data_IF_148186946805
#
_entry.id   IF_148186946805
#
_cell.length_a   1.000
_cell.length_b   1.000
_cell.length_c   1.000
_cell.angle_alpha   90.00
_cell.angle_beta   90.00
_cell.angle_gamma   90.00
#
_symmetry.space_group_name_H-M   'P 1'
#
loop_
_entity.id
_entity.type
_entity.pdbx_description
1 polymer ?
#
# COMPACT_ATOMS: atom_id res chain seq x y z
N UNK A 1 4.93 -19.58 -38.50
CA UNK A 1 3.95 -19.49 -37.78
C UNK A 1 4.08 -18.27 -36.86
N UNK A 2 2.94 -17.21 -37.60
CA UNK A 2 3.55 -15.82 -37.07
C UNK A 2 3.11 -15.79 -35.40
N UNK A 3 4.09 -15.10 -34.96
CA UNK A 3 4.34 -14.93 -33.16
C UNK A 3 2.78 -14.37 -32.80
N UNK A 4 1.30 -14.57 -31.82
CA UNK A 4 0.34 -14.39 -31.93
C UNK A 4 0.14 -12.99 -31.42
N UNK A 5 -0.39 -12.03 -31.68
CA UNK A 5 -0.58 -10.76 -31.04
C UNK A 5 -0.96 -10.42 -29.72
N UNK A 6 -0.30 -10.33 -29.16
CA UNK A 6 0.07 -10.02 -27.22
C UNK A 6 -1.07 -8.90 -26.84
N UNK A 7 -1.95 -8.54 -27.75
CA UNK A 7 -1.92 -6.93 -27.96
C UNK A 7 -3.79 -7.14 -27.35
N UNK A 8 -4.51 -7.98 -26.87
CA UNK A 8 -6.07 -8.20 -27.28
C UNK A 8 -5.64 -9.37 -25.25
N UNK A 9 -4.58 -9.23 -24.59
CA UNK A 9 -3.98 -9.56 -22.99
C UNK A 9 -4.94 -8.61 -22.17
N UNK A 10 -6.22 -8.38 -22.16
CA UNK A 10 -6.69 -7.67 -20.76
C UNK A 10 -7.32 -8.81 -19.83
N UNK A 11 -6.09 -8.70 -19.07
CA UNK A 11 -6.91 -9.03 -17.89
C UNK A 11 -8.21 -9.29 -17.59
N UNK A 12 -9.62 -9.87 -17.82
CA UNK A 12 -10.48 -9.37 -16.48
C UNK A 12 -10.16 -9.59 -14.81
N UNK A 13 -10.63 -8.82 -14.24
CA UNK A 13 -10.39 -8.15 -12.90
C UNK A 13 -9.83 -9.70 -12.38
N UNK A 14 -8.76 -9.66 -12.29
CA UNK A 14 -8.12 -10.41 -10.96
C UNK A 14 -8.99 -10.97 -10.02
N UNK A 15 -9.97 -12.28 -9.98
CA UNK A 15 -10.32 -12.61 -8.95
C UNK A 15 -9.36 -13.62 -8.33
N UNK A 16 -8.54 -13.02 -7.10
CA UNK A 16 -7.09 -13.69 -6.55
C UNK A 16 -8.08 -14.80 -5.42
N UNK A 17 -9.27 -15.12 -5.46
CA UNK A 17 -10.02 -15.74 -4.54
C UNK A 17 -9.56 -17.55 -5.44
N UNK A 18 -9.28 -17.85 -4.25
CA UNK A 18 -9.01 -19.25 -3.40
C UNK A 18 -8.86 -20.67 -4.36
N UNK A 19 -7.21 -20.14 -4.79
CA UNK A 19 -6.71 -21.96 -4.16
C UNK A 19 -5.70 -21.58 -3.92
N UNK A 20 -5.31 -21.57 -2.44
CA UNK A 20 -4.70 -21.45 -1.57
C UNK A 20 -3.03 -21.78 -1.70
N UNK A 21 -2.62 -21.84 -2.87
CA UNK A 21 -0.87 -21.83 -3.81
C UNK A 21 -0.49 -21.94 -4.61
N UNK A 22 -1.58 -21.50 -5.73
CA UNK A 22 -1.56 -21.54 -7.43
C UNK A 22 -1.89 -19.78 -7.61
N UNK A 23 -1.25 -19.41 -8.11
CA UNK A 23 -1.62 -18.19 -8.94
C UNK A 23 -2.00 -18.62 -10.31
N UNK A 24 -3.43 -18.90 -10.12
CA UNK A 24 -3.80 -19.17 -10.83
C UNK A 24 -4.54 -17.65 -12.45
N UNK A 25 -4.06 -17.38 -13.29
CA UNK A 25 -4.58 -15.99 -14.46
C UNK A 25 -5.58 -17.03 -15.47
N UNK A 26 -6.71 -16.78 -15.03
CA UNK A 26 -7.76 -17.96 -15.76
C UNK A 26 -8.19 -16.22 -17.40
N UNK A 27 -8.04 -16.84 -18.62
CA UNK A 27 -8.53 -16.28 -19.82
C UNK A 27 -9.83 -17.05 -20.30
N UNK A 28 -11.14 -15.96 -19.85
CA UNK A 28 -12.08 -16.76 -21.03
C UNK A 28 -11.61 -15.83 -22.37
N UNK A 29 -11.26 -17.06 -23.28
CA UNK A 29 -11.20 -16.51 -24.68
C UNK A 29 -12.48 -17.29 -25.32
N UNK A 30 -13.72 -16.50 -26.17
CA UNK A 30 -15.13 -17.12 -26.42
C UNK A 30 -15.09 -18.73 -26.69
N UNK A 31 -14.37 -19.20 -27.24
CA UNK A 31 -14.82 -20.40 -27.18
C UNK A 31 -13.46 -21.59 -25.85
N UNK A 32 -13.22 -21.24 -25.32
CA UNK A 32 -12.20 -21.96 -24.39
C UNK A 32 -11.73 -21.30 -22.80
N UNK A 33 -12.20 -21.43 -21.99
CA UNK A 33 -11.19 -21.47 -21.06
C UNK A 33 -10.29 -21.72 -20.56
N UNK A 34 -9.02 -21.08 -20.38
CA UNK A 34 -7.42 -21.26 -20.50
C UNK A 34 -6.93 -20.75 -19.63
N UNK A 35 -6.59 -21.53 -18.39
CA UNK A 35 -5.99 -21.60 -17.15
C UNK A 35 -4.30 -21.38 -17.31
N UNK A 36 -3.85 -19.98 -17.07
CA UNK A 36 -2.52 -19.74 -16.84
C UNK A 36 -1.51 -20.21 -14.98
N UNK A 37 -1.03 -21.45 -15.24
CA UNK A 37 -0.34 -21.70 -13.62
C UNK A 37 0.59 -21.38 -13.29
N UNK A 38 1.57 -21.00 -12.91
CA UNK A 38 2.92 -21.22 -12.38
C UNK A 38 3.10 -21.47 -11.03
N UNK A 39 2.43 -23.18 -10.50
CA UNK A 39 2.77 -23.91 -9.71
C UNK A 39 4.16 -24.20 -9.24
N UNK A 40 4.23 -24.09 -7.84
CA UNK A 40 5.43 -24.60 -7.12
C UNK A 40 5.96 -26.14 -7.30
N UNK A 41 6.56 -26.68 -6.43
CA UNK A 41 6.99 -28.59 -6.89
C UNK A 41 4.95 -29.34 -6.24
N UNK A 42 4.85 -28.25 -5.67
CA UNK A 42 3.53 -29.72 -4.58
C UNK A 42 2.54 -29.14 -5.83
N UNK A 43 2.33 -28.03 -5.94
CA UNK A 43 1.49 -27.37 -7.41
C UNK A 43 1.57 -28.18 -8.37
N UNK A 44 2.61 -28.60 -8.90
CA UNK A 44 2.83 -29.92 -10.00
C UNK A 44 2.14 -30.88 -9.60
N UNK A 45 2.96 -31.27 -8.56
CA UNK A 45 2.29 -32.90 -8.25
C UNK A 45 1.03 -32.95 -8.20
N UNK A 46 0.11 -31.30 -7.25
CA UNK A 46 -1.29 -31.77 -7.35
C UNK A 46 -1.88 -31.56 -8.63
N UNK A 47 -1.67 -30.69 -9.74
CA UNK A 47 -2.17 -30.86 -11.01
C UNK A 47 -1.44 -32.39 -11.78
N UNK A 48 -0.83 -32.82 -11.73
CA UNK A 48 -0.79 -33.96 -12.22
C UNK A 48 -1.87 -35.16 -11.36
N UNK A 49 -2.07 -35.25 -10.52
CA UNK A 49 -3.20 -35.99 -9.30
C UNK A 49 -4.34 -35.53 -10.01
N UNK A 50 -4.80 -34.16 -10.36
CA UNK A 50 -6.34 -33.53 -11.26
C UNK A 50 -6.09 -34.19 -12.91
N UNK A 51 -4.76 -34.03 -13.22
CA UNK A 51 -4.84 -34.55 -14.81
C UNK A 51 -5.02 -36.01 -14.95
N UNK A 52 -4.73 -36.83 -13.88
CA UNK A 52 -5.33 -38.25 -13.91
C UNK A 52 -6.30 -38.43 -13.64
N UNK A 53 -7.07 -37.70 -12.86
CA UNK A 53 -8.77 -37.60 -12.37
C UNK A 53 -9.60 -37.12 -13.63
N UNK A 54 -9.30 -36.20 -14.57
CA UNK A 54 -10.10 -35.72 -15.84
C UNK A 54 -8.95 -35.27 -16.60
N UNK A 55 -8.49 -35.77 -17.76
CA UNK A 55 -7.78 -35.90 -18.39
C UNK A 55 -8.68 -34.79 -19.72
N UNK A 56 -9.21 -34.17 -19.94
CA UNK A 56 -9.70 -32.53 -20.22
C UNK A 56 -9.28 -31.64 -19.87
N UNK A 57 -8.75 -31.29 -18.65
CA UNK A 57 -7.61 -30.53 -18.20
C UNK A 57 -6.54 -30.25 -19.10
N UNK A 58 -6.43 -31.42 -19.92
CA UNK A 58 -5.22 -31.19 -20.47
C UNK A 58 -4.86 -30.02 -21.65
N UNK A 59 -6.30 -30.04 -22.18
CA UNK A 59 -6.53 -29.18 -23.00
C UNK A 59 -6.69 -27.87 -22.60
N UNK A 60 -6.92 -27.24 -21.44
CA UNK A 60 -7.46 -26.34 -20.71
C UNK A 60 -6.31 -25.57 -19.91
N UNK A 61 -5.52 -26.67 -19.40
CA UNK A 61 -4.26 -25.66 -18.67
C UNK A 61 -3.08 -25.57 -19.48
N UNK A 62 -2.47 -24.09 -19.92
CA UNK A 62 -1.08 -24.31 -19.83
C UNK A 62 -0.56 -23.50 -18.76
N UNK A 63 1.14 -24.31 -18.77
CA UNK A 63 2.03 -24.22 -17.71
C UNK A 63 2.94 -23.39 -18.17
N UNK A 64 3.11 -22.42 -17.59
CA UNK A 64 4.40 -21.45 -17.88
C UNK A 64 5.61 -21.08 -16.73
N UNK A 65 6.78 -20.97 -17.24
CA UNK A 65 7.50 -20.67 -16.39
C UNK A 65 7.42 -19.71 -15.30
N UNK A 66 7.51 -19.41 -14.30
CA UNK A 66 6.68 -18.38 -13.27
C UNK A 66 7.30 -17.05 -13.64
N UNK A 67 8.86 -17.14 -14.01
CA UNK A 67 9.65 -15.47 -14.10
C UNK A 67 9.09 -14.62 -15.17
N UNK A 68 8.27 -15.81 -16.47
CA UNK A 68 8.04 -14.96 -17.42
C UNK A 68 6.48 -14.24 -17.62
N UNK A 69 5.83 -15.08 -16.49
CA UNK A 69 4.48 -14.90 -16.28
C UNK A 69 4.63 -13.91 -15.01
N UNK A 70 5.46 -13.75 -13.92
CA UNK A 70 5.79 -12.30 -13.50
C UNK A 70 5.93 -11.36 -14.06
N UNK A 71 6.88 -11.32 -15.00
CA UNK A 71 7.28 -10.34 -15.69
C UNK A 71 6.15 -9.62 -16.57
N UNK A 72 5.31 -10.25 -17.09
CA UNK A 72 4.38 -10.01 -17.67
C UNK A 72 3.33 -9.78 -17.27
N UNK A 73 3.01 -9.94 -16.12
CA UNK A 73 1.87 -9.38 -14.93
C UNK A 73 2.54 -8.02 -14.14
N UNK A 74 3.79 -7.63 -13.90
CA UNK A 74 4.08 -6.83 -13.78
C UNK A 74 4.24 -5.42 -14.85
N UNK A 75 4.33 -5.93 -15.74
CA UNK A 75 4.48 -5.20 -17.13
C UNK A 75 3.38 -4.29 -17.15
N UNK A 76 2.41 -5.28 -16.83
CA UNK A 76 0.45 -4.87 -17.87
C UNK A 76 -0.05 -4.35 -17.00
N UNK A 77 0.36 -5.09 -15.51
CA UNK A 77 -0.24 -4.67 -14.32
C UNK A 77 -0.07 -3.67 -13.31
N UNK A 78 1.05 -3.35 -13.49
CA UNK A 78 2.40 -2.33 -12.85
C UNK A 78 0.99 -1.20 -12.28
N UNK A 79 0.27 -0.51 -13.28
CA UNK A 79 -0.05 1.04 -12.93
C UNK A 79 -1.35 0.78 -11.77
N UNK A 80 -2.24 -0.81 -12.14
CA UNK A 80 -3.42 -1.05 -11.81
C UNK A 80 -2.81 -1.55 -9.75
N UNK A 81 -1.74 -2.27 -9.46
CA UNK A 81 -1.36 -2.92 -8.50
C UNK A 81 -0.91 -1.66 -7.75
N UNK A 82 -0.09 -0.70 -8.26
CA UNK A 82 -0.42 0.78 -7.93
C UNK A 82 -1.33 0.97 -7.23
N UNK A 83 -2.75 1.55 -7.87
CA UNK A 83 -3.97 1.58 -7.55
C UNK A 83 -4.59 1.04 -6.35
N UNK A 84 -4.23 -0.46 -6.72
CA UNK A 84 -4.60 -1.54 -5.28
C UNK A 84 -4.32 -1.17 -4.33
N UNK A 85 -2.88 -1.49 -4.24
CA UNK A 85 -1.45 -0.63 -3.00
C UNK A 85 -2.27 0.40 -2.08
N UNK A 86 -2.06 1.70 -2.76
CA UNK A 86 -3.00 2.65 -2.19
C UNK A 86 -3.79 2.37 -1.92
N UNK A 87 -4.77 1.14 -1.90
CA UNK A 87 -6.46 1.48 -1.61
C UNK A 87 -6.47 0.22 -0.93
N UNK A 88 -5.30 -0.81 -0.69
CA UNK A 88 -5.32 -2.18 -0.05
C UNK A 88 -5.20 -1.52 1.59
N UNK A 89 -4.48 -0.39 2.24
CA UNK A 89 -4.06 -0.20 3.62
C UNK A 89 -5.45 0.38 4.18
N UNK A 90 -6.39 1.19 3.53
CA UNK A 90 -7.38 1.55 4.05
C UNK A 90 -8.78 0.37 4.42
N UNK A 91 -8.48 -0.82 3.31
CA UNK A 91 -9.30 -1.72 3.32
C UNK A 91 -9.36 -2.79 4.35
N UNK A 92 -7.60 -3.01 4.70
CA UNK A 92 -7.40 -4.08 5.86
C UNK A 92 -6.88 -3.44 7.10
N UNK A 93 -6.87 -2.37 7.43
CA UNK A 93 -6.30 -1.08 8.43
C UNK A 93 -7.52 0.19 8.32
N UNK A 94 -8.66 -0.04 8.25
CA UNK A 94 -8.90 1.51 8.40
C UNK A 94 -9.12 2.02 9.59
N UNK A 95 -8.14 1.69 10.36
CA UNK A 95 -7.61 2.79 11.69
C UNK A 95 -6.45 2.96 11.47
N UNK A 96 -5.68 2.51 11.04
CA UNK A 96 -3.96 3.29 10.91
C UNK A 96 -4.65 4.22 10.10
N UNK A 97 -5.14 4.65 9.30
CA UNK A 97 -5.32 5.54 8.08
C UNK A 97 -6.23 7.18 8.79
N UNK A 98 -5.29 8.08 9.40
CA UNK A 98 -5.79 9.11 10.19
C UNK A 98 -6.95 9.79 9.27
N UNK A 99 -7.89 9.38 8.27
CA UNK A 99 -9.16 9.95 7.61
C UNK A 99 -10.18 9.42 7.87
N UNK A 100 -10.35 8.61 8.79
CA UNK A 100 -11.51 7.75 9.19
C UNK A 100 -12.14 7.93 10.77
N UNK A 101 -11.47 8.85 11.35
CA UNK A 101 -11.73 8.98 12.85
C UNK A 101 -11.82 10.63 13.17
N UNK A 102 -12.82 11.33 12.01
CA UNK A 102 -13.33 12.60 12.26
C UNK A 102 -14.50 12.45 13.19
N UNK A 103 -14.67 12.14 13.96
CA UNK A 103 -15.92 11.78 14.63
C UNK A 103 -16.85 13.35 14.87
N UNK A 104 -18.55 12.52 14.29
CA UNK A 104 -19.47 13.22 14.04
C UNK A 104 -19.45 14.80 14.08
N UNK A 105 -18.94 14.53 15.76
CA UNK A 105 -18.85 16.39 16.66
C UNK A 105 -18.14 17.19 16.02
N UNK A 106 -16.81 16.78 15.65
CA UNK A 106 -15.64 17.74 14.86
C UNK A 106 -15.84 18.00 13.62
N UNK A 107 -16.96 16.91 12.86
CA UNK A 107 -17.13 17.44 10.88
C UNK A 107 -18.03 18.47 11.37
N UNK A 108 -19.01 18.72 12.65
CA UNK A 108 -19.67 19.72 12.46
C UNK A 108 -19.38 21.21 13.03
N UNK A 109 -18.42 20.65 13.77
CA UNK A 109 -17.23 21.89 14.58
C UNK A 109 -16.67 22.36 13.07
N UNK A 110 -16.00 22.09 12.34
CA UNK A 110 -15.28 22.20 11.31
C UNK A 110 -16.64 23.06 9.98
N UNK A 111 -17.56 22.38 10.24
CA UNK A 111 -18.09 22.72 8.92
C UNK A 111 -18.85 24.68 9.84
N UNK A 112 -19.07 24.44 10.72
CA UNK A 112 -19.97 25.57 12.18
C UNK A 112 -18.78 26.46 11.21
N UNK A 113 -17.30 26.22 11.70
CA UNK A 113 -15.98 27.52 11.88
C UNK A 113 -15.80 28.12 10.74
N UNK A 114 -16.16 26.42 9.56
CA UNK A 114 -16.27 27.50 8.18
C UNK A 114 -17.02 28.36 7.67
N UNK A 115 -18.13 28.09 7.92
CA UNK A 115 -19.01 29.06 8.20
C UNK A 115 -19.27 30.56 8.68
N UNK A 116 -18.56 30.58 9.96
CA UNK A 116 -17.78 31.78 10.62
C UNK A 116 -16.80 32.26 10.38
N UNK A 117 -16.16 31.51 9.60
CA UNK A 117 -15.14 32.43 9.03
C UNK A 117 -15.18 33.02 7.41
N UNK A 118 -16.23 32.56 7.12
CA UNK A 118 -16.60 33.03 5.85
C UNK A 118 -17.62 34.45 6.00
N UNK A 119 -18.25 34.49 7.14
CA UNK A 119 -19.21 35.78 7.67
C UNK A 119 -18.35 36.65 8.54
N UNK A 120 -17.22 36.20 8.64
CA UNK A 120 -16.34 37.23 9.13
C UNK A 120 -15.53 37.97 8.52
N UNK A 121 -15.06 37.49 7.06
CA UNK A 121 -14.77 37.88 5.62
C UNK A 121 -15.43 39.01 5.35
N UNK A 122 -17.24 38.19 5.00
CA UNK A 122 -18.11 39.43 4.49
C UNK A 122 -17.99 40.24 5.16
N UNK A 123 -18.34 40.33 6.58
CA UNK A 123 -18.55 41.33 7.55
C UNK A 123 -17.12 42.75 8.09
N UNK A 124 -16.20 41.93 7.61
CA UNK A 124 -14.92 42.93 7.40
C UNK A 124 -15.35 44.09 6.78
N UNK A 125 -15.56 44.35 5.72
CA UNK A 125 -15.06 45.31 4.85
C UNK A 125 -16.97 46.70 5.67
N UNK A 126 -17.04 46.29 6.39
CA UNK A 126 -18.08 47.02 7.35
C UNK A 126 -17.81 47.13 8.80
N UNK A 127 -17.14 46.01 9.31
CA UNK A 127 -16.82 46.06 10.70
C UNK A 127 -14.76 46.87 10.65
N UNK A 128 -14.76 48.23 11.28
CA UNK A 128 -13.55 49.06 11.11
C UNK A 128 -12.27 47.58 11.99
N UNK A 129 -11.34 47.56 11.15
CA UNK A 129 -10.13 46.76 10.52
C UNK A 129 -9.56 46.10 12.09
N UNK A 130 -9.68 46.25 13.21
CA UNK A 130 -9.33 46.04 14.57
C UNK A 130 -9.81 44.79 14.96
N UNK A 131 -11.31 44.68 14.47
CA UNK A 131 -11.66 42.93 14.36
C UNK A 131 -10.83 41.91 13.76
N UNK A 132 -9.84 42.52 12.91
CA UNK A 132 -8.95 41.49 11.69
C UNK A 132 -8.11 40.85 12.72
N UNK A 133 -7.17 41.88 13.31
CA UNK A 133 -5.87 41.75 13.38
C UNK A 133 -5.90 40.35 15.16
N UNK A 134 -6.75 40.44 16.25
CA UNK A 134 -6.27 39.36 16.83
C UNK A 134 -7.23 37.94 16.35
N UNK A 135 -7.89 37.74 15.15
CA UNK A 135 -7.83 36.48 13.83
C UNK A 135 -6.83 36.58 13.62
N UNK A 136 -5.70 37.47 12.90
CA UNK A 136 -4.71 37.30 12.16
C UNK A 136 -3.97 36.60 13.06
N UNK A 137 -3.46 37.50 14.11
CA UNK A 137 -1.95 37.08 15.35
C UNK A 137 -3.23 35.49 15.83
N UNK A 138 -4.54 35.35 15.98
CA UNK A 138 -4.27 33.80 16.35
C UNK A 138 -4.04 33.06 15.66
N UNK A 139 -4.30 33.01 14.17
CA UNK A 139 -3.71 32.16 12.99
C UNK A 139 -2.13 31.86 12.61
N UNK A 140 -2.06 33.05 12.82
CA UNK A 140 -0.19 32.73 12.77
C UNK A 140 0.79 32.21 14.20
N UNK A 141 0.08 32.89 15.26
CA UNK A 141 0.67 32.53 16.37
C UNK A 141 -0.14 31.29 16.90
N UNK A 142 -0.85 30.93 16.64
CA UNK A 142 -1.40 29.50 17.74
C UNK A 142 -0.46 28.07 16.59
N UNK A 143 -0.11 28.02 15.63
CA UNK A 143 0.41 26.91 15.18
C UNK A 143 1.83 26.80 15.64
N UNK A 144 2.02 28.21 16.08
CA UNK A 144 3.79 28.28 16.66
C UNK A 144 3.98 27.89 18.09
N UNK A 145 2.84 28.16 18.85
CA UNK A 145 2.64 27.83 20.13
C UNK A 145 2.24 26.36 20.40
N UNK A 146 1.66 25.53 19.19
CA UNK A 146 1.33 24.53 19.52
C UNK A 146 2.88 23.68 18.89
N UNK A 147 3.64 24.32 18.09
CA UNK A 147 4.70 23.55 18.17
C UNK A 147 6.01 23.74 19.13
N UNK A 148 5.91 24.75 19.81
CA UNK A 148 6.25 25.25 21.35
C UNK A 148 6.02 23.72 22.46
N UNK A 149 4.37 23.72 22.20
CA UNK A 149 4.06 22.73 23.41
C UNK A 149 4.46 21.49 22.76
N UNK A 150 4.73 21.24 21.38
CA UNK A 150 4.89 19.83 21.13
C UNK A 150 6.59 19.67 21.98
N UNK A 151 7.42 20.74 21.39
CA UNK A 151 9.08 20.47 22.16
C UNK A 151 8.98 20.04 23.64
N UNK A 152 7.51 20.45 24.33
CA UNK A 152 7.64 20.69 25.96
C UNK A 152 7.13 19.58 25.64
N UNK A 153 6.03 18.69 24.85
CA UNK A 153 5.59 17.54 25.33
C UNK A 153 7.14 16.09 25.43
N UNK A 154 6.73 15.49 26.27
CA UNK A 154 7.77 14.53 26.64
C UNK A 154 7.55 13.94 25.57
N UNK A 155 8.75 13.11 25.07
CA UNK A 155 9.10 11.80 23.67
C UNK A 155 8.48 11.03 25.01
N UNK A 156 7.56 10.22 24.15
CA UNK A 156 7.09 9.07 25.20
C UNK A 156 8.10 7.93 24.79
N UNK A 157 9.60 7.99 25.13
CA UNK A 157 10.21 6.50 25.03
C UNK A 157 9.27 5.47 25.23
N UNK A 158 8.82 5.09 24.34
CA UNK A 158 8.60 3.69 24.55
C UNK A 158 9.69 2.75 25.32
N UNK A 159 9.42 2.34 26.86
CA UNK A 159 10.09 1.25 27.51
C UNK A 159 10.52 0.53 26.48
N UNK A 160 11.57 0.14 26.14
CA UNK A 160 12.68 -0.83 25.63
C UNK A 160 12.44 -1.85 26.37
N UNK A 161 11.94 -2.31 24.84
CA UNK A 161 10.69 -3.72 25.58
C UNK A 161 12.40 -5.18 26.20
N UNK A 162 11.63 -5.77 26.83
CA UNK A 162 13.06 -6.89 27.52
C UNK A 162 13.88 -7.60 26.29
N UNK A 163 14.96 -6.98 26.34
CA UNK A 163 15.91 -7.66 25.47
C UNK A 163 15.62 -9.42 24.64
N UNK A 164 15.02 -9.29 23.82
CA UNK A 164 14.87 -10.39 23.36
C UNK A 164 16.00 -11.30 22.64
N UNK A 165 16.45 -12.43 23.11
CA UNK A 165 17.45 -13.08 22.87
C UNK A 165 17.71 -13.08 21.00
N UNK A 166 18.56 -12.71 20.35
CA UNK A 166 19.01 -12.61 18.95
C UNK A 166 18.30 -13.80 18.11
N UNK A 167 18.43 -15.23 18.67
CA UNK A 167 18.35 -16.43 18.04
C UNK A 167 16.63 -16.80 18.02
N UNK A 168 16.00 -15.89 18.68
CA UNK A 168 14.34 -16.04 18.83
C UNK A 168 14.10 -15.45 17.79
N UNK A 169 14.71 -14.35 17.03
CA UNK A 169 13.89 -12.88 16.09
C UNK A 169 13.91 -13.36 14.38
N UNK A 170 13.16 -13.74 14.13
CA UNK A 170 12.72 -14.25 12.51
C UNK A 170 13.16 -13.28 11.61
N UNK A 171 13.94 -13.98 10.70
CA UNK A 171 14.34 -13.65 9.48
C UNK A 171 13.48 -12.59 8.69
N UNK A 172 13.24 -11.40 8.66
CA UNK A 172 12.74 -10.54 8.04
C UNK A 172 13.38 -10.12 6.62
N UNK A 173 12.88 -9.95 5.68
CA UNK A 173 12.97 -9.15 4.49
C UNK A 173 12.44 -7.55 4.60
N UNK A 174 13.01 -6.36 4.44
CA UNK A 174 12.08 -5.19 4.08
C UNK A 174 12.16 -4.83 2.55
N UNK A 175 11.05 -4.83 1.86
CA UNK A 175 10.75 -3.97 0.71
C UNK A 175 10.38 -2.99 0.59
N UNK A 176 11.38 -1.86 0.08
CA UNK A 176 11.02 -0.59 0.07
C UNK A 176 10.74 -0.24 -1.60
N UNK A 177 9.81 -0.11 -2.28
CA UNK A 177 9.44 0.39 -3.67
C UNK A 177 9.73 1.82 -3.07
N UNK A 178 10.75 2.08 -4.07
CA UNK A 178 10.98 3.67 -4.71
C UNK A 178 10.31 3.93 -6.07
N UNK A 179 9.34 5.27 -6.18
CA UNK A 179 9.57 5.25 -7.34
C UNK A 179 10.11 7.12 -7.71
N UNK A 180 11.07 7.55 -9.02
CA UNK A 180 11.18 8.29 -8.73
C UNK A 180 12.02 9.38 -7.43
N UNK A 181 12.45 8.80 -6.12
CA UNK A 181 13.03 9.06 -5.14
C UNK A 181 14.14 8.47 -5.08
N UNK A 182 15.39 9.06 -5.74
CA UNK A 182 16.38 8.44 -6.23
C UNK A 182 17.30 8.85 -5.28
N UNK A 183 16.84 10.46 -4.99
CA UNK A 183 18.03 11.15 -4.22
C UNK A 183 17.50 11.01 -2.69
N UNK A 184 16.55 10.07 -2.34
CA UNK A 184 16.33 9.83 -0.70
C UNK A 184 16.75 8.97 -0.17
N UNK A 185 17.66 8.03 -1.26
CA UNK A 185 18.03 6.28 -0.91
C UNK A 185 18.48 6.22 0.10
N UNK A 186 19.80 6.89 0.40
CA UNK A 186 21.01 7.54 1.09
C UNK A 186 20.47 7.62 2.28
N UNK A 187 19.73 8.41 2.75
CA UNK A 187 18.96 8.66 3.88
C UNK A 187 17.81 7.84 4.22
N UNK A 188 17.35 6.73 3.88
CA UNK A 188 16.80 5.92 3.78
C UNK A 188 17.37 4.31 4.25
N UNK A 189 18.60 4.25 3.63
CA UNK A 189 19.57 2.76 3.60
C UNK A 189 19.84 3.44 4.75
N UNK A 190 20.76 4.79 5.66
CA UNK A 190 21.58 5.43 6.49
C UNK A 190 20.13 5.22 8.16
N UNK A 191 18.88 5.09 7.56
CA UNK A 191 17.58 4.88 8.92
C UNK A 191 17.15 3.63 9.11
N UNK A 192 17.51 2.93 7.80
CA UNK A 192 16.94 1.15 8.06
C UNK A 192 18.38 0.77 8.64
N UNK A 193 19.42 1.71 8.54
CA UNK A 193 20.87 0.84 9.15
C UNK A 193 20.62 1.34 11.02
N UNK A 194 19.75 2.26 11.41
CA UNK A 194 19.82 1.98 12.30
C UNK A 194 18.57 1.42 13.10
N UNK A 195 18.22 0.79 12.87
CA UNK A 195 17.10 -0.10 13.04
C UNK A 195 17.67 -1.09 14.21
N UNK A 196 17.07 -1.06 15.55
CA UNK A 196 17.34 -1.82 16.14
C UNK A 196 16.99 -2.91 16.54
N UNK A 197 18.15 -3.86 15.66
CA UNK A 197 17.51 -5.59 14.97
C UNK A 197 18.71 -5.88 14.31
N UNK A 198 19.05 -7.23 15.01
CA UNK A 198 20.30 -8.19 14.56
C UNK A 198 20.68 -8.15 13.32
N UNK A 199 22.06 -8.02 12.93
CA UNK A 199 22.13 -7.64 11.27
C UNK A 199 22.20 -8.75 10.68
N UNK A 200 21.35 -10.10 10.71
CA UNK A 200 21.78 -11.62 10.67
C UNK A 200 21.99 -11.55 8.99
N UNK A 201 21.36 -10.16 7.77
CA UNK A 201 21.41 -10.56 6.72
C UNK A 201 22.08 -9.69 5.71
N UNK A 202 22.74 -8.79 5.71
CA UNK A 202 23.09 -7.57 4.87
C UNK A 202 23.50 -8.46 4.02
N UNK A 203 22.62 -8.54 2.69
CA UNK A 203 23.15 -9.44 1.14
C UNK A 203 23.42 -8.13 0.75
N UNK A 204 24.82 -8.33 0.24
CA UNK A 204 25.65 -7.20 -0.35
C UNK A 204 25.05 -7.27 -2.03
N UNK A 205 24.29 -6.58 -2.40
CA UNK A 205 24.13 -6.09 -3.66
C UNK A 205 25.48 -5.62 -4.02
#
# INVERSE_FOLDING_TARGET
MPPPELDALRPSPLRFDQLSGIRLVAHRRESAALAYTAPDFFGFLRIADALKRDPALRERLCVVPYDVLRDHLIESLSSDLVHASRQTLPRHWPFATAQLDLTKPMRWGFALFMVLLTALVVVAPFTQQVWLIPFWVTAMVLPTMLRLAALATPQRSERAGRAVASEVLPIYSVLVPLRDEANMVDQLCASLARLDYPALCRKRM
#
